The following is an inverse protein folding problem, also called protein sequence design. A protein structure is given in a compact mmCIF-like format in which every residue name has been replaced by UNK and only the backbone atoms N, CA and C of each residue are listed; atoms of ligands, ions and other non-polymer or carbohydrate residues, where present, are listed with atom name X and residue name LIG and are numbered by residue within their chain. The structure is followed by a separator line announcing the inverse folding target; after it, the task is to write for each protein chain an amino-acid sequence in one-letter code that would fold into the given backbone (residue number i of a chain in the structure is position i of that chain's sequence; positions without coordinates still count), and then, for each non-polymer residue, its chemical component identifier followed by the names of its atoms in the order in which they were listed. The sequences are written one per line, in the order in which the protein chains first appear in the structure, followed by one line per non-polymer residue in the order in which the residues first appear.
data_IF_095037902560
#
_entry.id   IF_095037902560
#
_cell.length_a   1.000
_cell.length_b   1.000
_cell.length_c   1.000
_cell.angle_alpha   90.00
_cell.angle_beta   90.00
_cell.angle_gamma   90.00
#
_symmetry.space_group_name_H-M   'P 1'
#
loop_
_entity.id
_entity.type
_entity.pdbx_description
1 polymer ?
#
# COMPACT_ATOMS: atom_id res chain seq x y z
N UNK A 1 4.10 -12.85 -6.03
CA UNK A 1 4.40 -11.34 -5.75
C UNK A 1 6.13 -11.00 -6.73
N UNK A 2 6.45 -10.67 -6.99
CA UNK A 2 8.31 -10.52 -7.97
C UNK A 2 8.79 -9.71 -7.06
N UNK A 3 10.32 -9.43 -6.91
CA UNK A 3 11.35 -9.19 -6.23
C UNK A 3 10.82 -7.89 -6.07
N UNK A 4 10.66 -7.21 -7.09
CA UNK A 4 10.34 -5.60 -7.35
C UNK A 4 9.29 -4.58 -6.25
N UNK A 5 8.29 -5.59 -6.59
CA UNK A 5 6.86 -5.15 -5.67
C UNK A 5 7.22 -5.81 -4.20
N UNK A 6 8.08 -6.92 -3.90
CA UNK A 6 7.82 -6.87 -2.82
C UNK A 6 8.74 -5.84 -1.90
N UNK A 7 10.35 -5.22 -2.78
CA UNK A 7 10.64 -3.95 -2.29
C UNK A 7 9.99 -2.52 -1.95
N UNK A 8 8.90 -2.78 -3.14
CA UNK A 8 7.81 -1.51 -2.74
C UNK A 8 7.07 -1.79 -1.63
N UNK A 9 6.69 -2.87 -1.12
CA UNK A 9 5.76 -3.28 0.08
C UNK A 9 6.79 -3.04 0.91
N UNK A 10 7.81 -3.53 1.23
CA UNK A 10 8.67 -3.31 2.39
C UNK A 10 8.86 -1.76 2.91
N UNK A 11 8.83 -0.86 1.39
CA UNK A 11 8.81 0.17 1.53
C UNK A 11 8.22 0.83 2.11
N UNK A 12 6.80 0.48 1.84
CA UNK A 12 5.66 1.07 2.87
C UNK A 12 4.94 0.71 4.21
N UNK A 13 5.86 -0.62 4.31
CA UNK A 13 5.97 -1.22 5.87
C UNK A 13 6.77 -0.49 6.66
N UNK A 14 8.11 -0.44 6.35
CA UNK A 14 8.85 0.67 6.87
C UNK A 14 8.27 2.46 6.93
N UNK A 15 7.91 2.41 6.13
CA UNK A 15 7.16 4.30 5.97
C UNK A 15 6.30 4.05 7.21
N UNK A 16 5.00 3.40 7.29
CA UNK A 16 4.21 2.90 8.27
C UNK A 16 4.55 2.95 9.71
N UNK A 17 5.45 1.90 9.88
CA UNK A 17 6.50 2.12 10.81
C UNK A 17 7.13 3.26 11.75
N UNK A 18 7.87 3.47 10.77
CA UNK A 18 8.42 4.98 11.42
C UNK A 18 7.42 6.23 11.60
N UNK A 19 6.55 6.39 10.67
CA UNK A 19 5.20 7.56 11.23
C UNK A 19 4.25 7.54 11.69
N UNK A 20 3.74 6.29 11.77
CA UNK A 20 2.63 6.17 12.64
C UNK A 20 2.40 6.67 14.08
N UNK A 21 3.82 6.27 15.32
CA UNK A 21 3.53 6.81 16.11
C UNK A 21 3.41 7.98 16.26
N UNK A 22 3.75 8.91 15.43
CA UNK A 22 3.66 10.40 14.98
C UNK A 22 2.49 10.99 14.91
N UNK A 23 1.47 9.54 13.87
CA UNK A 23 0.26 10.29 13.39
C UNK A 23 -0.88 9.98 14.54
N UNK A 24 -0.73 8.60 14.99
CA UNK A 24 -2.00 7.86 16.32
C UNK A 24 -1.21 7.01 17.41
N UNK A 25 -1.23 7.59 18.52
CA UNK A 25 -0.70 7.60 19.47
C UNK A 25 -1.29 6.12 19.72
N UNK A 26 -0.52 5.04 20.13
CA UNK A 26 -0.60 3.45 20.34
C UNK A 26 -1.23 3.00 19.15
N UNK A 27 -0.96 3.59 17.88
CA UNK A 27 -1.73 2.48 17.03
C UNK A 27 -1.07 0.77 17.04
N UNK A 28 -2.26 0.02 16.62
CA UNK A 28 -1.53 -1.44 16.55
C UNK A 28 -1.63 -2.28 14.92
N UNK A 29 -2.90 -1.12 14.43
CA UNK A 29 -2.94 -1.79 12.97
C UNK A 29 -3.24 -1.45 11.96
N UNK A 30 -2.61 -1.13 10.68
CA UNK A 30 -2.74 -0.16 9.61
C UNK A 30 -2.91 -0.73 8.44
N UNK A 31 -4.38 -0.34 7.48
CA UNK A 31 -4.08 -1.01 6.38
C UNK A 31 -3.59 0.14 5.09
N UNK A 32 -2.96 -0.36 4.37
CA UNK A 32 -2.67 0.34 3.25
C UNK A 32 -3.20 -0.34 1.84
N UNK A 33 -4.05 0.36 1.03
CA UNK A 33 -4.93 -0.18 -0.12
C UNK A 33 -4.33 0.54 -1.49
N UNK A 34 -3.71 0.04 -2.40
CA UNK A 34 -3.31 0.35 -3.36
C UNK A 34 -4.12 -0.26 -4.55
N UNK A 35 -5.34 0.66 -5.40
CA UNK A 35 -6.65 0.43 -6.46
C UNK A 35 -6.13 0.67 -7.80
N UNK A 36 -6.02 -0.01 -8.91
CA UNK A 36 -5.92 0.59 -9.76
C UNK A 36 -7.31 -0.01 -10.54
N UNK A 37 -7.71 0.75 -10.93
CA UNK A 37 -9.40 1.06 -12.48
C UNK A 37 -9.39 1.99 -13.01
N UNK A 38 -10.01 1.55 -14.42
CA UNK A 38 -10.42 2.40 -15.26
C UNK A 38 -9.04 3.47 -15.51
N UNK A 39 -7.53 2.69 -15.53
CA UNK A 39 -6.56 3.68 -15.71
C UNK A 39 -5.80 4.48 -14.83
N UNK A 40 -6.92 5.39 -13.84
CA UNK A 40 -6.66 6.18 -12.59
C UNK A 40 -6.00 5.02 -11.29
N UNK A 41 -5.23 5.34 -10.50
CA UNK A 41 -4.66 4.85 -9.29
C UNK A 41 -5.46 5.54 -7.81
N UNK A 42 -5.83 4.70 -6.98
CA UNK A 42 -6.07 5.29 -5.36
C UNK A 42 -5.56 4.68 -4.48
N UNK A 43 -5.48 5.65 -3.76
CA UNK A 43 -4.38 5.12 -2.18
C UNK A 43 -5.80 5.20 -1.19
N UNK A 44 -5.26 4.20 -0.38
CA UNK A 44 -5.94 4.14 0.70
C UNK A 44 -5.65 3.89 1.94
N UNK A 45 -5.54 4.66 3.25
CA UNK A 45 -4.89 4.53 4.53
C UNK A 45 -5.53 4.66 5.65
N UNK A 46 -5.80 3.26 6.01
CA UNK A 46 -6.86 2.92 7.00
C UNK A 46 -5.87 2.66 8.73
N UNK A 47 -6.40 3.12 9.88
CA UNK A 47 -5.89 2.85 10.94
C UNK A 47 -7.19 2.41 12.03
N UNK A 48 -6.55 1.60 13.05
CA UNK A 48 -7.76 1.00 14.53
C UNK A 48 -7.52 2.11 15.36
N UNK A 49 -7.40 3.01 15.77
CA UNK A 49 -6.83 4.14 16.24
C UNK A 49 -7.21 5.29 15.92
N UNK A 50 -7.84 6.14 17.16
CA UNK A 50 -8.27 7.63 16.79
C UNK A 50 -7.75 7.94 18.03
N UNK A 51 -7.47 9.64 18.15
CA UNK A 51 -7.45 11.06 17.68
C UNK A 51 -6.20 10.67 15.97
N UNK A 52 -6.74 11.03 15.44
CA UNK A 52 -5.69 10.82 14.20
C UNK A 52 -5.03 12.18 13.83
N UNK A 53 -4.04 12.35 13.77
CA UNK A 53 -3.51 13.45 13.46
C UNK A 53 -3.53 13.84 11.70
N UNK A 54 -4.70 14.23 11.32
CA UNK A 54 -4.63 14.54 9.88
C UNK A 54 -3.68 15.17 9.25
N UNK A 55 -2.94 15.87 9.38
CA UNK A 55 -2.09 16.67 8.41
C UNK A 55 -0.46 15.53 8.47
N UNK A 56 0.00 15.01 9.17
CA UNK A 56 0.56 14.11 9.34
C UNK A 56 0.18 12.62 8.59
N UNK A 57 -0.88 12.24 8.87
CA UNK A 57 -1.37 11.20 7.97
C UNK A 57 -1.89 11.56 6.37
N UNK A 58 -2.19 12.88 5.91
CA UNK A 58 -2.54 13.48 4.44
C UNK A 58 -1.07 13.25 4.16
N UNK A 59 0.47 13.72 4.61
CA UNK A 59 1.59 13.75 4.37
C UNK A 59 2.05 12.17 4.03
N UNK A 60 1.62 11.28 5.10
CA UNK A 60 2.15 9.75 4.85
C UNK A 60 1.24 9.22 3.00
N UNK A 61 -0.35 9.92 3.07
CA UNK A 61 -0.86 9.35 2.16
C UNK A 61 0.11 10.13 0.93
N UNK A 62 0.44 11.27 0.93
CA UNK A 62 1.04 11.51 -0.26
C UNK A 62 2.41 11.11 -1.03
N UNK A 63 3.23 10.60 0.30
CA UNK A 63 4.22 9.69 -0.24
C UNK A 63 3.55 7.94 -0.67
N UNK A 64 2.73 7.50 -0.41
CA UNK A 64 2.43 6.29 -0.69
C UNK A 64 1.84 6.65 -1.97
N UNK A 65 1.30 7.60 -2.66
CA UNK A 65 0.61 7.66 -4.13
C UNK A 65 2.16 7.25 -5.10
N UNK A 66 3.35 7.84 -4.76
CA UNK A 66 4.70 7.31 -5.18
C UNK A 66 5.01 5.78 -5.24
N UNK A 67 4.73 5.40 -4.09
CA UNK A 67 4.62 3.65 -3.93
C UNK A 67 3.71 2.85 -5.08
N UNK A 68 2.60 3.88 -5.26
CA UNK A 68 1.33 2.87 -6.04
C UNK A 68 2.11 3.14 -6.99
N UNK A 69 2.40 4.30 -7.64
CA UNK A 69 2.89 4.20 -9.08
C UNK A 69 3.89 3.40 -9.97
N UNK A 70 4.93 3.44 -8.36
CA UNK A 70 5.95 2.21 -8.99
C UNK A 70 5.59 0.72 -8.76
N UNK A 71 4.40 0.19 -7.71
CA UNK A 71 3.98 -0.83 -7.21
C UNK A 71 3.42 -1.47 -9.03
N UNK A 72 2.79 -0.39 -9.71
CA UNK A 72 2.04 -0.49 -11.09
C UNK A 72 2.80 -1.10 -11.78
N UNK A 73 4.10 -0.38 -11.47
CA UNK A 73 4.97 -0.18 -12.76
C UNK A 73 5.82 -1.56 -12.73
N UNK A 74 5.98 -1.98 -11.79
CA UNK A 74 6.82 -3.13 -10.92
C UNK A 74 5.65 -4.09 -11.52
N UNK A 75 4.31 -4.50 -11.03
CA UNK A 75 3.63 -5.36 -12.05
C UNK A 75 3.41 -5.60 -13.35
N UNK A 76 3.41 -4.09 -13.62
CA UNK A 76 3.07 -4.53 -15.51
C UNK A 76 4.52 -4.67 -16.02
N UNK A 77 5.32 -5.65 -15.60
CA UNK A 77 6.34 -5.75 -16.43
C UNK A 77 6.30 -7.67 -16.63
N UNK A 78 5.27 -8.12 -15.41
CA UNK A 78 5.25 -9.82 -15.59
C UNK A 78 4.28 -10.00 -15.76
N UNK A 79 3.29 -9.31 -16.71
CA UNK A 79 1.60 -10.10 -17.20
C UNK A 79 0.95 -10.50 -15.58
N UNK A 80 -0.15 -10.56 -15.45
CA UNK A 80 -1.40 -9.94 -16.12
C UNK A 80 -1.37 -8.27 -15.09
N UNK A 81 -2.23 -7.28 -15.65
CA UNK A 81 -2.16 -6.11 -15.27
C UNK A 81 -2.99 -5.99 -13.49
N UNK A 82 -2.08 -5.00 -13.13
CA UNK A 82 -2.54 -4.62 -11.57
C UNK A 82 -3.53 -4.39 -10.98
N UNK A 83 -4.23 -4.71 -10.29
CA UNK A 83 -5.40 -4.50 -9.93
C UNK A 83 -5.37 -3.76 -8.60
N UNK A 84 -4.71 -5.21 -7.59
CA UNK A 84 -4.71 -4.09 -6.00
C UNK A 84 -3.85 -4.75 -5.42
N UNK A 85 -3.03 -3.66 -4.44
CA UNK A 85 -2.36 -4.27 -3.15
C UNK A 85 -2.84 -3.77 -2.43
N UNK A 86 -3.45 -4.96 -1.25
CA UNK A 86 -3.86 -4.61 -0.04
C UNK A 86 -2.24 -4.99 1.48
N UNK A 87 -1.91 -3.87 1.72
CA UNK A 87 -0.92 -4.05 3.16
C UNK A 87 -1.36 -4.01 4.07
N UNK A 88 -1.13 -5.08 5.10
CA UNK A 88 -1.58 -4.92 6.33
C UNK A 88 0.11 -4.76 7.03
N UNK A 89 -0.22 -3.91 8.19
CA UNK A 89 0.64 -3.69 8.59
C UNK A 89 0.44 -3.88 10.38
N UNK A 90 1.19 -4.45 11.28
CA UNK A 90 1.06 -4.52 12.60
C UNK A 90 2.28 -4.45 13.18
N UNK A 91 1.97 -3.33 14.28
CA UNK A 91 3.15 -2.48 15.22
C UNK A 91 4.20 -2.92 15.50
N UNK A 92 4.52 -4.26 15.79
CA UNK A 92 5.48 -5.26 16.55
C UNK A 92 5.39 -6.53 15.48
N UNK A 93 4.82 -6.52 14.79
CA UNK A 93 4.63 -7.76 14.41
C UNK A 93 5.16 -8.41 12.63
N UNK A 94 3.94 -9.51 12.55
CA UNK A 94 4.41 -9.49 10.96
C UNK A 94 3.51 -8.60 10.04
N UNK A 95 3.99 -8.03 8.83
CA UNK A 95 2.82 -7.94 8.04
C UNK A 95 2.69 -8.77 7.07
N UNK A 96 1.12 -8.57 6.47
CA UNK A 96 0.57 -9.02 5.32
C UNK A 96 0.65 -8.58 3.87
N UNK A 97 1.13 -8.98 2.91
CA UNK A 97 0.61 -8.15 1.55
C UNK A 97 0.43 -9.07 0.47
N UNK A 98 -1.11 -8.51 -0.39
CA UNK A 98 -1.54 -9.74 -1.17
C UNK A 98 -2.28 -8.64 -2.43
N UNK A 99 -1.60 -8.95 -3.59
CA UNK A 99 -1.58 -8.31 -4.77
C UNK A 99 -2.70 -8.90 -5.63
N UNK A 100 -3.63 -8.53 -6.16
CA UNK A 100 -4.46 -8.50 -7.42
C UNK A 100 -4.35 -8.19 -8.51
N UNK A 101 -4.31 -8.98 -9.30
CA UNK A 101 -3.92 -9.08 -10.86
C UNK A 101 -5.34 -9.93 -11.74
N UNK A 102 -5.74 -8.62 -12.66
CA UNK A 102 -6.32 -9.21 -13.49
C UNK A 102 -6.09 -10.67 -14.64
N UNK A 103 -6.54 -11.35 -14.42
CA UNK A 103 -6.82 -12.53 -15.26
C UNK A 103 -6.84 -12.76 -16.67
N UNK A 104 -7.81 -11.86 -17.02
CA UNK A 104 -8.80 -11.99 -18.33
C UNK A 104 -7.89 -10.63 -19.40
N UNK A 105 -6.85 -10.24 -18.96
CA UNK A 105 -6.14 -9.80 -20.28
C UNK A 105 -4.93 -10.57 -20.79
N UNK A 106 -5.12 -11.77 -20.56
CA UNK A 106 -4.27 -13.36 -20.93
C UNK A 106 -4.99 -13.78 -22.17
N UNK A 107 -6.95 -13.73 -22.37
CA UNK A 107 -7.56 -13.78 -23.37
C UNK A 107 -7.50 -13.24 -25.02
N UNK A 108 -7.20 -11.60 -24.18
CA UNK A 108 -7.65 -10.53 -25.56
C UNK A 108 -6.47 -10.53 -26.77
#
# INVERSE_FOLDING_TARGET
MNKREVAVVEEVVAEVRATMPGIVAGWQRVWVQFQSSAGYLSTRVMCDAAPVDAVRHRALFVRFEACARRLRGAAAHDTPAFVSCDIEVVAGGAHTARVARDPSVWFA
#
